data_IF_949272160991
#
_entry.id   IF_949272160991
#
_cell.length_a   1.000
_cell.length_b   1.000
_cell.length_c   1.000
_cell.angle_alpha   90.00
_cell.angle_beta   90.00
_cell.angle_gamma   90.00
#
_symmetry.space_group_name_H-M   'P 1'
#
loop_
_entity.id
_entity.type
_entity.pdbx_description
1 polymer ?
#
# COMPACT_ATOMS: atom_id res chain seq x y z
N UNK A 1 -8.73 14.87 10.28
CA UNK A 1 -8.27 13.46 9.97
C UNK A 1 -8.36 12.70 8.54
N UNK A 2 -6.96 12.20 8.20
CA UNK A 2 -7.25 11.78 6.71
C UNK A 2 -6.27 10.59 6.60
N UNK A 3 -5.77 9.94 5.54
CA UNK A 3 -5.17 8.80 5.28
C UNK A 3 -3.72 8.90 5.48
N UNK A 4 -3.15 8.07 6.41
CA UNK A 4 -2.03 7.86 6.47
C UNK A 4 -1.64 6.20 6.29
N UNK A 5 0.14 5.58 5.63
CA UNK A 5 -0.38 4.85 4.87
C UNK A 5 0.75 4.30 5.46
N UNK A 6 1.48 2.86 5.88
CA UNK A 6 2.45 2.97 6.13
C UNK A 6 3.14 0.73 5.75
N UNK A 7 4.29 1.55 5.51
CA UNK A 7 4.78 -0.01 5.20
C UNK A 7 6.05 -0.30 6.14
N UNK A 8 6.23 -1.61 6.75
CA UNK A 8 7.84 -2.19 7.95
C UNK A 8 7.63 -3.68 7.60
N UNK A 9 8.35 -4.05 8.10
CA UNK A 9 8.84 -5.25 8.65
C UNK A 9 8.59 -5.66 10.02
N UNK A 10 8.79 -7.13 10.16
CA UNK A 10 8.14 -7.87 11.48
C UNK A 10 8.48 -7.24 12.61
N UNK A 11 9.78 -6.36 12.65
CA UNK A 11 10.79 -6.53 13.62
C UNK A 11 10.55 -5.11 14.03
N UNK A 12 9.86 -4.35 13.59
CA UNK A 12 9.93 -2.69 12.51
C UNK A 12 8.48 -2.12 13.11
N UNK A 13 7.12 -2.47 13.68
CA UNK A 13 6.50 -1.70 13.56
C UNK A 13 6.12 -0.44 14.47
N UNK A 14 7.27 0.21 14.81
CA UNK A 14 7.31 1.11 15.94
C UNK A 14 8.07 2.66 14.75
N UNK A 15 8.70 1.86 13.79
CA UNK A 15 9.37 2.51 12.65
C UNK A 15 9.56 2.70 11.33
N UNK A 16 7.86 2.48 10.77
CA UNK A 16 7.99 2.30 9.18
C UNK A 16 8.77 2.56 8.13
N UNK A 17 9.59 1.85 7.29
CA UNK A 17 10.58 2.11 6.23
C UNK A 17 9.80 3.00 5.08
N UNK A 18 8.18 2.56 5.12
CA UNK A 18 7.87 3.84 4.62
C UNK A 18 6.51 3.88 4.73
N UNK A 19 6.09 5.68 4.18
CA UNK A 19 5.11 5.79 4.89
C UNK A 19 4.80 6.96 3.26
N UNK A 20 3.17 7.32 3.63
CA UNK A 20 2.73 7.78 2.39
C UNK A 20 1.26 8.36 2.80
N UNK A 21 0.80 9.52 2.49
CA UNK A 21 0.08 10.56 2.78
C UNK A 21 -1.01 10.98 1.70
N UNK A 22 -2.37 10.10 2.06
CA UNK A 22 -3.17 10.07 0.75
C UNK A 22 -2.88 10.10 -0.57
N UNK A 23 -2.07 8.67 -0.62
CA UNK A 23 -2.38 7.80 -1.71
C UNK A 23 -3.24 6.69 -2.12
N UNK A 24 -4.48 7.41 -2.55
CA UNK A 24 -5.60 7.17 -2.97
C UNK A 24 -5.43 5.32 -3.42
N UNK A 25 -5.07 5.70 -4.63
CA UNK A 25 -4.44 4.48 -5.59
C UNK A 25 -4.11 2.82 -4.71
N UNK A 26 -3.17 3.56 -4.35
CA UNK A 26 -2.52 2.70 -2.88
C UNK A 26 -2.97 1.97 -2.37
N UNK A 27 -4.51 2.76 -1.78
CA UNK A 27 -4.71 2.33 -0.73
C UNK A 27 -6.05 1.28 -1.41
N UNK A 28 -6.46 1.82 -2.33
CA UNK A 28 -7.16 0.69 -2.69
C UNK A 28 -6.70 -0.13 -3.55
N UNK A 29 -5.38 -0.49 -3.65
CA UNK A 29 -5.11 -1.93 -4.06
C UNK A 29 -4.94 -2.42 -2.87
N UNK A 30 -4.42 -1.86 -2.01
CA UNK A 30 -4.07 -2.84 -0.36
C UNK A 30 -5.35 -3.26 0.12
N UNK A 31 -6.64 -2.33 -0.08
CA UNK A 31 -7.87 -2.98 0.21
C UNK A 31 -8.41 -3.86 -0.27
N UNK A 32 -8.76 -3.73 -1.88
CA UNK A 32 -8.68 -4.86 -2.64
C UNK A 32 -8.39 -6.15 -2.16
N UNK A 33 -7.22 -6.34 -2.50
CA UNK A 33 -6.54 -7.62 -1.41
C UNK A 33 -6.45 -8.23 -0.34
N UNK A 34 -6.89 -7.00 0.61
CA UNK A 34 -7.44 -7.25 1.94
C UNK A 34 -8.93 -7.96 1.54
N UNK A 35 -9.46 -7.14 1.16
CA UNK A 35 -10.67 -7.64 1.04
C UNK A 35 -10.66 -9.31 0.86
N UNK A 36 -10.30 -9.64 -0.99
CA UNK A 36 -9.92 -10.72 -1.16
C UNK A 36 -9.26 -11.87 -0.37
N UNK A 37 -8.29 -11.66 0.75
CA UNK A 37 -7.49 -12.41 1.49
C UNK A 37 -8.25 -13.13 2.65
N UNK A 38 -9.38 -11.58 3.06
CA UNK A 38 -9.64 -12.06 4.14
C UNK A 38 -11.02 -12.14 4.80
N UNK A 39 -11.95 -12.08 3.23
CA UNK A 39 -12.99 -12.37 3.31
C UNK A 39 -13.85 -10.94 3.82
N UNK A 40 -13.35 -10.14 4.60
CA UNK A 40 -13.30 -8.71 5.51
C UNK A 40 -13.88 -7.55 4.81
N UNK A 41 -14.75 -6.55 4.91
CA UNK A 41 -14.75 -5.00 4.34
C UNK A 41 -13.36 -4.80 4.12
N UNK A 42 -13.67 -3.20 3.56
CA UNK A 42 -12.26 -2.93 2.86
C UNK A 42 -11.75 -2.19 4.63
N UNK A 43 -13.11 -1.41 5.28
CA UNK A 43 -12.61 -0.77 6.28
C UNK A 43 -12.11 -1.06 7.35
N UNK A 44 -12.18 -2.60 7.37
CA UNK A 44 -11.56 -3.47 8.34
C UNK A 44 -10.30 -3.46 8.24
N UNK A 45 -9.61 -2.61 7.18
CA UNK A 45 -8.34 -2.86 7.20
C UNK A 45 -7.35 -1.57 8.12
N UNK A 46 -8.77 -0.15 8.54
CA UNK A 46 -8.12 0.83 8.84
C UNK A 46 -7.37 0.23 10.66
N UNK A 47 -6.49 0.78 10.72
CA UNK A 47 -5.77 0.19 12.32
C UNK A 47 -5.60 -1.63 12.25
N UNK A 48 -5.52 -2.19 10.73
CA UNK A 48 -4.95 -3.26 10.85
C UNK A 48 -3.65 -3.65 9.91
N UNK A 49 -3.21 -5.08 9.76
CA UNK A 49 -2.14 -5.31 9.25
C UNK A 49 -2.40 -5.79 8.34
N UNK A 50 -2.20 -5.94 6.88
CA UNK A 50 -2.00 -6.47 5.80
C UNK A 50 -0.47 -7.61 5.60
N UNK A 51 -0.16 -8.73 5.71
CA UNK A 51 0.94 -9.56 5.36
C UNK A 51 1.11 -8.94 3.89
N UNK A 52 2.13 -9.20 3.16
CA UNK A 52 2.04 -9.16 1.36
C UNK A 52 3.09 -10.05 1.36
N UNK A 53 2.91 -10.56 0.02
CA UNK A 53 3.44 -11.64 -0.70
C UNK A 53 4.23 -11.47 -1.62
N UNK A 54 5.06 -12.04 -2.27
CA UNK A 54 6.09 -11.93 -3.32
C UNK A 54 5.40 -11.74 -4.83
N UNK A 55 3.98 -11.95 -4.56
CA UNK A 55 3.07 -12.18 -5.88
C UNK A 55 2.21 -10.71 -5.78
N UNK A 56 2.19 -10.20 -4.11
CA UNK A 56 1.42 -9.08 -4.48
C UNK A 56 2.29 -8.14 -4.41
N UNK A 57 3.66 -7.95 -4.50
CA UNK A 57 4.85 -6.64 -4.86
C UNK A 57 4.98 -6.45 -5.60
N UNK A 58 4.44 -8.57 -7.10
CA UNK A 58 5.04 -8.19 -8.23
C UNK A 58 3.70 -7.59 -8.70
N UNK A 59 3.00 -7.64 -8.55
CA UNK A 59 1.69 -7.13 -9.25
C UNK A 59 1.78 -5.46 -8.82
N UNK A 60 1.31 -5.55 -7.73
CA UNK A 60 1.79 -4.43 -7.46
C UNK A 60 2.80 -3.24 -8.39
N UNK A 61 4.20 -4.01 -8.54
CA UNK A 61 5.04 -3.05 -9.45
C UNK A 61 4.78 -3.51 -11.22
N UNK A 62 4.46 -3.99 -11.39
CA UNK A 62 3.66 -4.02 -12.27
C UNK A 62 2.91 -3.26 -13.16
N UNK A 63 1.75 -2.92 -12.09
CA UNK A 63 0.80 -1.92 -12.15
C UNK A 63 1.38 -0.21 -12.17
N UNK A 64 2.23 -0.06 -11.33
CA UNK A 64 3.18 1.00 -10.89
C UNK A 64 3.50 1.61 -12.17
N UNK A 65 4.37 0.28 -12.80
CA UNK A 65 5.17 1.00 -14.00
C UNK A 65 4.33 0.60 -15.32
N UNK A 66 3.08 0.46 -15.42
CA UNK A 66 2.06 0.79 -16.38
C UNK A 66 1.40 1.78 -16.00
N UNK A 67 1.06 2.31 -14.71
CA UNK A 67 0.18 3.37 -14.37
C UNK A 67 -1.12 2.76 -14.56
N UNK A 68 -1.39 1.71 -14.07
CA UNK A 68 -1.97 1.18 -14.18
C UNK A 68 -2.64 1.04 -12.68
N UNK A 69 -2.27 1.76 -11.52
CA UNK A 69 -3.06 1.64 -10.00
C UNK A 69 -4.28 1.42 -10.21
N UNK A 70 -5.43 0.95 -9.68
CA UNK A 70 -6.99 1.28 -9.97
C UNK A 70 -7.16 2.51 -8.97
N UNK A 71 -8.25 2.87 -9.64
CA UNK A 71 -8.91 4.44 -9.13
C UNK A 71 -9.91 4.04 -7.95
N UNK A 72 -9.78 4.80 -7.07
CA UNK A 72 -9.55 4.79 -5.62
C UNK A 72 -11.53 5.56 -5.82
N UNK A 73 -12.53 4.97 -5.10
CA UNK A 73 -14.44 5.53 -5.10
C UNK A 73 -14.00 6.09 -4.34
N UNK A 74 -12.34 6.13 -3.62
CA UNK A 74 -12.51 7.10 -2.06
C UNK A 74 -12.65 8.83 -2.00
N UNK A 75 -13.00 9.23 -0.72
CA UNK A 75 -13.46 10.08 -0.17
C UNK A 75 -12.96 11.80 -0.29
N UNK A 76 -12.66 13.02 -0.07
CA UNK A 76 -11.97 14.24 0.28
C UNK A 76 -10.60 13.60 0.96
N UNK A 77 -10.97 13.13 2.30
CA UNK A 77 -9.78 12.75 3.22
C UNK A 77 -8.58 11.65 2.35
N UNK A 78 -8.91 10.70 1.60
CA UNK A 78 -8.03 10.08 1.09
C UNK A 78 -7.19 10.25 -0.40
N UNK A 79 -7.36 11.78 -0.50
CA UNK A 79 -6.77 12.71 -1.53
C UNK A 79 -7.50 12.09 -2.77
N UNK A 80 -8.56 11.82 -3.27
CA UNK A 80 -9.51 11.13 -4.63
C UNK A 80 -8.91 12.23 -5.51
N UNK A 81 -9.18 13.23 -5.36
CA UNK A 81 -9.26 14.42 -6.21
C UNK A 81 -8.09 15.00 -6.68
N UNK A 82 -6.84 14.18 -6.11
CA UNK A 82 -5.68 14.34 -6.32
C UNK A 82 -5.12 13.11 -7.08
N UNK A 83 -5.78 11.80 -7.59
CA UNK A 83 -4.87 10.59 -7.25
C UNK A 83 -4.07 10.34 -8.14
N UNK A 84 -4.27 11.26 -9.46
CA UNK A 84 -3.55 11.22 -10.20
C UNK A 84 -2.27 11.58 -10.33
N UNK A 85 -1.84 12.82 -9.61
CA UNK A 85 -1.05 13.43 -9.27
C UNK A 85 -0.41 12.77 -8.12
N UNK A 86 -0.81 12.38 -6.67
CA UNK A 86 -0.33 11.50 -5.80
C UNK A 86 0.64 10.03 -6.19
N UNK A 87 -0.57 9.70 -7.47
CA UNK A 87 -0.02 8.29 -7.85
C UNK A 87 1.53 8.62 -8.81
N UNK A 88 1.72 10.16 -9.39
CA UNK A 88 2.77 10.60 -10.20
C UNK A 88 4.20 10.92 -9.15
N UNK A 89 3.49 11.67 -7.89
CA UNK A 89 4.72 11.75 -7.42
C UNK A 89 5.25 10.96 -6.41
N UNK A 90 4.21 9.81 -6.14
CA UNK A 90 4.89 8.63 -5.24
C UNK A 90 5.33 7.68 -6.15
N UNK A 91 5.18 7.68 -7.63
CA UNK A 91 5.84 6.50 -8.33
C UNK A 91 7.00 6.37 -7.91
N UNK A 92 8.00 6.65 -8.12
CA UNK A 92 9.55 6.94 -7.41
C UNK A 92 9.26 5.71 -5.99
N UNK A 93 9.11 6.59 -5.27
CA UNK A 93 8.67 6.05 -3.63
C UNK A 93 8.28 4.37 -3.64
N UNK A 94 7.30 4.39 -4.85
CA UNK A 94 6.71 2.98 -4.57
C UNK A 94 6.95 1.78 -5.27
N UNK A 95 7.99 2.31 -5.96
CA UNK A 95 8.81 1.95 -6.71
C UNK A 95 10.31 1.02 -5.75
N UNK A 96 10.33 2.42 -5.30
CA UNK A 96 11.79 1.81 -4.19
C UNK A 96 10.99 0.98 -3.59
N UNK A 97 9.74 1.22 -2.59
CA UNK A 97 9.04 0.23 -1.57
C UNK A 97 8.91 -1.64 -2.58
N UNK A 98 8.94 -1.25 -3.38
CA UNK A 98 8.89 -2.81 -4.33
C UNK A 98 10.26 -3.47 -4.33
N UNK A 99 10.95 -2.67 -4.77
CA UNK A 99 12.28 -3.53 -4.81
C UNK A 99 12.51 -3.53 -3.34
N UNK A 100 12.48 -2.99 -2.31
CA UNK A 100 12.71 -3.73 -1.18
C UNK A 100 11.96 -4.55 -0.37
N UNK A 101 10.69 -4.61 -0.63
CA UNK A 101 10.25 -5.88 -0.28
C UNK A 101 10.21 -7.39 -0.64
N UNK A 102 10.71 -6.74 -2.15
CA UNK A 102 10.86 -8.13 -2.87
C UNK A 102 12.31 -8.43 -2.38
N UNK A 103 13.37 -7.81 -1.96
CA UNK A 103 14.56 -8.20 -1.59
C UNK A 103 14.59 -8.56 -0.14
N UNK A 104 13.21 -8.46 1.13
CA UNK A 104 13.01 -8.69 2.51
C UNK A 104 12.80 -10.20 2.50
N UNK A 105 11.47 -10.43 1.33
CA UNK A 105 10.23 -11.57 1.16
C UNK A 105 11.92 -12.30 0.81
N UNK A 106 12.43 -12.66 0.06
CA UNK A 106 13.79 -13.12 -0.35
C UNK A 106 14.16 -13.52 0.95
N UNK A 107 14.64 -12.80 1.90
CA UNK A 107 15.36 -13.29 3.25
C UNK A 107 14.27 -13.94 4.79
N UNK A 108 13.55 -14.50 4.07
CA UNK A 108 12.45 -15.25 5.05
C UNK A 108 11.96 -14.38 5.75
N UNK A 109 12.04 -13.02 5.44
CA UNK A 109 11.19 -12.25 6.62
C UNK A 109 10.11 -11.47 5.93
N UNK A 110 9.11 -11.11 6.82
CA UNK A 110 7.80 -10.84 6.31
C UNK A 110 7.71 -8.83 6.20
N UNK A 111 6.83 -8.86 5.47
CA UNK A 111 6.70 -7.14 4.96
C UNK A 111 5.61 -7.11 5.36
N UNK A 112 5.14 -6.00 5.93
CA UNK A 112 3.30 -5.42 6.21
C UNK A 112 3.20 -4.30 6.05
N UNK A 113 1.70 -3.97 5.03
CA UNK A 113 1.68 -2.89 5.25
C UNK A 113 0.09 -2.63 6.10
N UNK A 114 0.02 -1.15 6.52
CA UNK A 114 -0.93 -0.92 7.62
C UNK A 114 -1.20 0.94 6.68
N UNK A 115 -2.98 1.32 7.54
CA UNK A 115 -2.91 2.23 7.40
C UNK A 115 -3.83 2.38 8.91
N UNK A 116 -3.92 4.19 8.96
CA UNK A 116 -5.28 4.86 9.20
C UNK A 116 -5.62 6.00 9.16
N UNK A 117 -6.59 6.74 9.02
CA UNK A 117 -7.56 7.45 8.79
C UNK A 117 -8.89 8.36 9.87
#
# INVERSE_FOLDING_TARGET
>A
MGLDQYAFTADRTQNPEFNWRKHAKLQEFMEQLWVNRTGQAADALNCNQLELQAEDIATLQAMIERNELPDSPGGFFYGHQFQDESASEYRHRDLEFCQWARAILRTRQKVFYSCWW
#
